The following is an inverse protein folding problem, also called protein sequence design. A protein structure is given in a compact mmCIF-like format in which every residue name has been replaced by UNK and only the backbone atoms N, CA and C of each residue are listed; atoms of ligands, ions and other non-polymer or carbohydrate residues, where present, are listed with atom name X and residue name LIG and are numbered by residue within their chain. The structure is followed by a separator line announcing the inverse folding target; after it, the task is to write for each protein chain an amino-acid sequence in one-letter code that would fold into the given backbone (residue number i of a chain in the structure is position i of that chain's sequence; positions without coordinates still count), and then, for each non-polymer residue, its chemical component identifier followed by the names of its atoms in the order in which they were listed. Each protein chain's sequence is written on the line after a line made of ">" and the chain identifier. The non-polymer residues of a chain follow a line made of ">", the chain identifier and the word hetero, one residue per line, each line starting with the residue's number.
data_IF_374451309700
#
_entry.id   IF_374451309700
#
_cell.length_a   1.000
_cell.length_b   1.000
_cell.length_c   1.000
_cell.angle_alpha   90.00
_cell.angle_beta   90.00
_cell.angle_gamma   90.00
#
_symmetry.space_group_name_H-M   'P 1'
#
loop_
_entity.id
_entity.type
_entity.pdbx_description
1 polymer ?
#
# COMPACT_ATOMS: atom_id res chain seq x y z
N UNK A 1 29.08 -1.04 65.54
CA UNK A 1 29.07 -1.86 64.82
C UNK A 1 27.29 -1.26 64.41
N UNK A 2 27.66 -0.70 63.10
CA UNK A 2 26.28 0.13 62.85
C UNK A 2 26.46 -0.39 60.79
N UNK A 3 26.03 -1.63 60.77
CA UNK A 3 25.88 -2.22 59.19
C UNK A 3 25.15 -0.82 58.53
N UNK A 4 25.42 0.10 57.55
CA UNK A 4 24.33 0.29 56.36
C UNK A 4 23.50 -0.13 55.53
N UNK A 5 22.22 -1.25 55.59
CA UNK A 5 22.13 -0.96 54.39
C UNK A 5 21.23 -0.21 53.59
N UNK A 6 21.81 -0.42 51.81
CA UNK A 6 21.61 0.48 50.98
C UNK A 6 20.75 -0.17 49.99
N UNK A 7 19.78 0.70 50.36
CA UNK A 7 18.05 -0.36 49.76
C UNK A 7 18.97 0.69 48.00
N UNK A 8 18.54 -0.38 46.93
CA UNK A 8 19.17 0.36 45.94
C UNK A 8 17.64 0.59 45.51
N UNK A 9 16.93 1.41 44.47
CA UNK A 9 15.30 1.41 43.92
C UNK A 9 15.78 0.85 42.82
N UNK A 10 15.19 -0.71 42.22
CA UNK A 10 15.23 -1.46 41.07
C UNK A 10 14.08 -0.78 40.57
N UNK A 11 14.13 0.03 39.73
CA UNK A 11 13.60 0.45 38.43
C UNK A 11 13.12 -0.27 37.88
N UNK A 12 12.05 -1.03 37.71
CA UNK A 12 11.79 -1.96 36.99
C UNK A 12 11.20 -1.03 35.31
N UNK A 13 12.04 -1.22 34.26
CA UNK A 13 11.87 -0.73 33.17
C UNK A 13 10.75 -1.69 32.39
N UNK A 14 9.59 -1.26 31.93
CA UNK A 14 8.49 -2.04 31.44
C UNK A 14 8.84 -1.43 30.45
N UNK A 15 9.05 -2.68 28.97
CA UNK A 15 9.09 -2.34 27.92
C UNK A 15 7.73 -2.70 27.55
N UNK A 16 7.31 -1.54 26.94
CA UNK A 16 5.99 -1.47 26.42
C UNK A 16 6.05 -2.05 25.11
N UNK A 17 6.11 -3.12 24.61
CA UNK A 17 5.50 -3.77 23.31
C UNK A 17 4.35 -3.01 22.73
N UNK A 18 4.81 -1.76 21.93
CA UNK A 18 3.97 -1.44 21.30
C UNK A 18 4.17 -2.37 19.76
N UNK A 19 2.85 -2.76 19.85
CA UNK A 19 1.65 -3.58 18.19
C UNK A 19 2.63 -2.78 17.38
N UNK A 20 4.05 -2.94 16.64
CA UNK A 20 4.12 -2.46 15.28
C UNK A 20 3.16 -3.24 14.43
N UNK A 21 1.75 -2.96 13.95
CA UNK A 21 1.04 -3.41 13.27
C UNK A 21 1.63 -3.27 11.97
N UNK A 22 1.93 -4.58 11.10
CA UNK A 22 3.40 -4.84 10.44
C UNK A 22 2.29 -4.43 9.62
N UNK A 23 1.24 -3.15 9.33
CA UNK A 23 0.13 -2.59 8.02
C UNK A 23 0.98 -1.78 7.56
N UNK A 24 1.32 -0.68 8.33
CA UNK A 24 1.93 1.05 7.78
C UNK A 24 3.00 1.15 9.19
N UNK A 25 3.40 1.79 8.67
CA UNK A 25 4.56 2.66 9.47
C UNK A 25 4.07 3.69 10.45
N UNK A 26 4.43 4.13 11.27
CA UNK A 26 3.43 5.06 12.41
C UNK A 26 3.33 6.32 11.46
N UNK A 27 2.10 6.80 11.54
CA UNK A 27 1.76 7.91 10.59
C UNK A 27 1.11 7.80 9.42
N UNK A 28 1.05 6.72 8.95
CA UNK A 28 0.59 6.07 7.81
C UNK A 28 -0.44 5.47 7.98
N UNK A 29 -1.29 5.71 6.70
CA UNK A 29 -2.30 5.04 6.60
C UNK A 29 -2.75 3.87 6.15
N UNK A 30 -3.26 2.62 6.05
CA UNK A 30 -3.67 1.99 5.16
C UNK A 30 -5.03 2.36 4.11
N UNK A 31 -3.87 1.89 2.92
CA UNK A 31 -4.76 1.88 1.89
C UNK A 31 -5.35 0.67 0.75
N UNK A 32 -4.48 -0.14 0.87
CA UNK A 32 -4.45 -1.87 0.51
C UNK A 32 -3.33 -2.30 1.28
N UNK A 33 -4.38 -3.92 0.84
CA UNK A 33 -3.17 -4.82 1.15
C UNK A 33 -3.12 -6.17 0.31
N UNK A 34 -2.20 -6.96 0.33
CA UNK A 34 -2.60 -8.31 -0.15
C UNK A 34 -1.25 -9.56 0.65
N UNK A 35 -1.94 -10.65 0.65
CA UNK A 35 -1.50 -11.57 0.83
C UNK A 35 -0.90 -12.56 -0.26
N UNK A 36 0.28 -13.44 -0.72
CA UNK A 36 0.47 -13.45 -1.75
C UNK A 36 0.17 -15.18 -1.66
N UNK A 37 -0.19 -15.36 -2.93
CA UNK A 37 -0.55 -17.33 -3.15
C UNK A 37 0.84 -18.29 -2.85
N UNK A 38 0.31 -19.28 -1.75
CA UNK A 38 1.23 -19.82 -1.39
C UNK A 38 2.65 -19.58 -1.15
N UNK A 39 2.87 -17.99 -0.55
CA UNK A 39 3.92 -17.42 0.36
C UNK A 39 3.39 -17.14 1.78
N UNK A 40 4.51 -17.17 2.42
CA UNK A 40 4.37 -16.31 3.75
C UNK A 40 4.53 -14.59 3.72
N UNK A 41 4.49 -14.08 2.50
CA UNK A 41 4.52 -13.03 2.42
C UNK A 41 3.75 -11.62 2.13
N UNK A 42 3.30 -10.83 2.39
CA UNK A 42 2.58 -10.03 1.93
C UNK A 42 2.98 -8.55 1.52
N UNK A 43 1.84 -7.60 0.66
CA UNK A 43 2.21 -6.56 0.07
C UNK A 43 1.02 -5.50 0.91
N UNK A 44 1.44 -4.48 1.63
CA UNK A 44 0.71 -3.45 2.11
C UNK A 44 1.40 -2.22 1.50
N UNK A 45 0.23 -1.39 0.79
CA UNK A 45 0.16 0.31 0.29
C UNK A 45 -0.62 0.91 1.59
N UNK A 46 0.76 1.93 2.00
CA UNK A 46 0.59 2.99 3.14
C UNK A 46 -0.12 4.29 2.38
N UNK A 47 -0.59 5.50 2.78
CA UNK A 47 -0.43 6.58 2.65
C UNK A 47 -0.08 7.65 3.39
N UNK A 48 -0.02 8.77 3.75
CA UNK A 48 0.00 10.28 4.44
C UNK A 48 -0.56 11.18 3.60
N UNK A 49 -0.84 12.55 4.21
CA UNK A 49 -0.87 13.20 3.37
C UNK A 49 -0.41 13.72 2.02
N UNK A 50 1.04 13.58 1.73
CA UNK A 50 1.59 13.47 0.83
C UNK A 50 2.26 12.62 0.08
N UNK A 51 2.55 11.12 0.70
CA UNK A 51 3.09 10.36 0.43
C UNK A 51 2.35 9.06 0.08
N UNK A 52 2.85 8.25 -0.98
CA UNK A 52 2.14 6.43 -0.82
C UNK A 52 3.48 6.02 -0.83
N UNK A 53 3.72 4.53 -0.25
CA UNK A 53 4.55 3.52 -0.09
C UNK A 53 3.61 2.29 -0.29
N UNK A 54 4.66 1.34 -0.65
CA UNK A 54 5.12 0.10 -1.20
C UNK A 54 5.71 -0.86 -0.16
N UNK A 55 5.24 -1.87 0.55
CA UNK A 55 5.98 -2.73 1.38
C UNK A 55 5.52 -4.04 1.49
N UNK A 56 6.61 -4.65 0.93
CA UNK A 56 6.65 -6.39 0.77
C UNK A 56 7.72 -6.88 1.65
N UNK A 57 7.50 -7.67 2.17
CA UNK A 57 8.19 -8.74 2.37
C UNK A 57 6.84 -10.06 3.94
N UNK A 58 8.16 -10.86 4.39
CA UNK A 58 7.44 -11.81 4.89
C UNK A 58 6.30 -11.10 6.52
N UNK A 59 4.94 -11.38 6.63
CA UNK A 59 4.25 -11.10 7.28
C UNK A 59 4.81 -11.02 8.74
N UNK A 60 4.42 -9.97 9.43
CA UNK A 60 4.83 -9.41 10.74
C UNK A 60 6.08 -9.41 11.00
N UNK A 61 6.99 -9.79 9.32
CA UNK A 61 8.47 -8.80 9.98
C UNK A 61 9.27 -7.56 9.29
N UNK A 62 10.02 -7.16 9.46
CA UNK A 62 10.52 -5.88 8.62
C UNK A 62 10.32 -6.15 7.08
N UNK A 63 10.02 -5.02 6.23
CA UNK A 63 9.64 -5.23 4.62
C UNK A 63 10.86 -5.95 3.81
N UNK A 64 10.54 -6.46 3.45
CA UNK A 64 12.50 -6.77 3.07
C UNK A 64 12.45 -5.93 1.26
N UNK A 65 11.34 -5.38 0.65
CA UNK A 65 11.52 -3.94 -0.04
C UNK A 65 10.52 -3.09 0.77
N UNK A 66 11.27 -1.59 0.65
CA UNK A 66 10.20 -0.68 0.79
C UNK A 66 10.46 0.43 -0.02
N UNK A 67 9.31 0.77 -0.94
CA UNK A 67 9.82 2.50 -1.31
C UNK A 67 8.60 2.94 -1.16
N UNK A 68 8.93 4.43 -1.58
CA UNK A 68 7.94 5.31 -1.60
C UNK A 68 7.89 6.56 -2.46
N UNK A 69 6.85 6.79 -2.58
CA UNK A 69 6.64 7.94 -3.79
C UNK A 69 5.77 9.27 -3.69
N UNK A 70 5.88 10.57 -3.92
CA UNK A 70 5.17 11.71 -3.98
C UNK A 70 3.76 10.97 -4.35
N UNK A 71 2.64 11.36 -3.71
CA UNK A 71 0.84 11.20 -4.24
C UNK A 71 0.74 12.10 -5.53
N UNK A 72 1.68 13.50 -5.33
CA UNK A 72 1.52 14.13 -6.78
C UNK A 72 1.85 13.10 -7.99
N UNK A 73 2.97 12.20 -7.82
CA UNK A 73 3.69 12.05 -9.15
C UNK A 73 3.52 10.52 -9.22
N UNK A 74 3.22 9.69 -8.23
CA UNK A 74 2.74 8.28 -8.30
C UNK A 74 2.10 8.16 -9.33
N UNK A 75 2.41 7.00 -10.22
CA UNK A 75 1.06 6.07 -10.72
C UNK A 75 0.04 5.53 -10.82
N UNK A 76 -0.60 6.40 -10.08
CA UNK A 76 -1.95 5.71 -9.79
C UNK A 76 -3.30 5.40 -10.82
N UNK A 77 -3.99 4.58 -10.84
CA UNK A 77 -4.72 4.90 -11.73
C UNK A 77 -6.79 4.11 -10.95
N UNK A 78 -7.14 5.69 -11.09
CA UNK A 78 -8.31 4.81 -10.33
C UNK A 78 -9.28 3.96 -10.99
N UNK A 79 -10.11 3.55 -10.35
CA UNK A 79 -11.23 2.88 -10.98
C UNK A 79 -12.35 3.93 -11.46
N UNK A 80 -12.60 3.92 -12.82
CA UNK A 80 -13.31 5.26 -13.16
C UNK A 80 -14.45 4.42 -14.03
N UNK A 81 -15.06 3.43 -13.85
CA UNK A 81 -16.47 3.10 -14.01
C UNK A 81 -16.38 2.15 -15.62
N UNK A 82 -15.33 2.05 -16.11
CA UNK A 82 -14.68 1.36 -17.57
C UNK A 82 -14.21 0.26 -17.26
N UNK A 83 -13.17 0.59 -16.42
CA UNK A 83 -12.13 -0.29 -15.98
C UNK A 83 -13.10 -1.06 -15.07
N UNK A 84 -12.67 -2.86 -14.99
CA UNK A 84 -12.87 -3.20 -13.42
C UNK A 84 -12.29 -3.52 -12.44
N UNK A 85 -11.00 -2.54 -12.62
CA UNK A 85 -9.42 -3.01 -11.77
C UNK A 85 -9.23 -1.64 -12.21
N UNK A 86 -8.39 -1.88 -10.81
CA UNK A 86 -7.23 -0.27 -10.67
C UNK A 86 -6.22 -0.60 -10.13
N UNK A 87 -5.41 0.34 -10.25
CA UNK A 87 -3.83 -0.35 -10.10
C UNK A 87 -2.54 0.72 -9.74
N UNK A 88 -1.71 0.88 -9.30
CA UNK A 88 -0.53 1.75 -8.47
C UNK A 88 0.59 1.28 -8.87
N UNK A 89 1.80 1.92 -9.23
CA UNK A 89 3.11 1.71 -9.88
C UNK A 89 3.89 2.22 -9.20
N UNK A 90 4.73 1.88 -8.13
CA UNK A 90 6.51 2.00 -7.63
C UNK A 90 7.20 1.52 -8.53
N UNK A 91 8.40 2.50 -8.09
CA UNK A 91 9.35 2.46 -9.03
C UNK A 91 10.69 2.11 -8.53
N UNK A 92 11.79 1.50 -8.87
CA UNK A 92 12.58 1.50 -8.63
C UNK A 92 14.09 1.27 -9.73
N UNK A 93 14.27 2.47 -9.92
CA UNK A 93 15.42 2.39 -11.06
C UNK A 93 14.30 2.27 -12.06
N UNK A 94 14.62 1.03 -12.47
CA UNK A 94 14.48 0.03 -14.28
C UNK A 94 13.10 -0.95 -13.53
N UNK A 95 13.33 -1.06 -12.00
CA UNK A 95 11.98 -2.19 -11.91
C UNK A 95 10.77 -1.08 -11.72
N UNK A 96 9.73 -1.94 -11.64
CA UNK A 96 8.31 -1.45 -11.90
C UNK A 96 7.56 -2.51 -10.62
N UNK A 97 6.84 -2.24 -10.01
CA UNK A 97 5.75 -2.75 -9.40
C UNK A 97 4.58 -2.17 -8.84
N UNK A 98 3.68 -3.21 -10.11
CA UNK A 98 2.28 -2.71 -10.22
C UNK A 98 1.42 -3.59 -9.42
N UNK A 99 0.78 -2.91 -8.82
CA UNK A 99 -0.64 -3.21 -7.86
C UNK A 99 -1.52 -3.30 -8.47
N UNK A 100 -2.31 -4.50 -8.59
CA UNK A 100 -3.84 -4.87 -9.03
C UNK A 100 -4.51 -4.51 -8.20
N UNK A 101 -5.31 -4.18 -8.15
CA UNK A 101 -6.92 -5.16 -7.46
C UNK A 101 -8.30 -4.69 -8.33
N UNK A 102 -9.10 -5.78 -8.34
CA UNK A 102 -10.50 -5.90 -9.11
C UNK A 102 -11.42 -6.50 -8.72
N UNK A 103 -12.56 -6.45 -8.93
CA UNK A 103 -14.11 -7.24 -8.38
C UNK A 103 -14.34 -8.24 -10.07
N UNK A 104 -14.08 -9.38 -9.28
CA UNK A 104 -15.31 -10.10 -10.45
C UNK A 104 -16.55 -9.80 -10.37
N UNK A 105 -17.22 -9.44 -11.93
CA UNK A 105 -18.50 -9.30 -12.16
C UNK A 105 -19.76 -10.22 -11.98
N UNK A 106 -19.25 -11.23 -11.66
CA UNK A 106 -20.10 -12.28 -10.94
C UNK A 106 -20.43 -12.44 -9.72
N UNK A 107 -21.37 -11.64 -9.48
CA UNK A 107 -22.20 -11.37 -8.18
C UNK A 107 -22.15 -13.17 -7.81
N UNK A 108 -21.55 -13.73 -6.29
CA UNK A 108 -21.70 -15.08 -5.99
C UNK A 108 -23.03 -14.56 -4.75
N UNK A 109 -23.36 -15.40 -4.32
CA UNK A 109 -24.70 -15.50 -3.09
C UNK A 109 -23.92 -15.01 -1.59
N UNK A 110 -22.65 -14.99 -1.66
CA UNK A 110 -21.72 -14.11 -1.20
C UNK A 110 -21.16 -12.66 -1.48
N UNK A 111 -21.58 -12.12 -2.23
CA UNK A 111 -21.10 -10.84 -2.78
C UNK A 111 -20.22 -11.12 -3.73
N UNK A 112 -19.73 -9.56 -3.74
CA UNK A 112 -18.20 -8.92 -5.50
C UNK A 112 -17.38 -10.09 -4.73
N UNK A 113 -16.70 -10.62 -5.65
CA UNK A 113 -15.40 -11.49 -5.17
C UNK A 113 -14.28 -10.40 -5.80
N UNK A 114 -13.47 -9.65 -4.86
CA UNK A 114 -12.01 -9.62 -4.97
C UNK A 114 -11.01 -10.50 -5.89
N UNK A 115 -10.07 -10.20 -6.58
CA UNK A 115 -8.89 -10.19 -7.16
C UNK A 115 -7.98 -9.10 -6.85
N UNK A 116 -6.89 -9.46 -7.12
CA UNK A 116 -5.42 -8.67 -7.18
C UNK A 116 -3.97 -9.64 -7.66
N UNK A 117 -3.55 -8.87 -8.19
CA UNK A 117 -1.89 -9.46 -8.09
C UNK A 117 -1.21 -8.10 -7.97
N UNK A 118 0.14 -8.53 -8.11
CA UNK A 118 1.34 -7.35 -8.30
C UNK A 118 2.09 -7.88 -9.59
N UNK A 119 2.39 -7.13 -11.06
CA UNK A 119 3.31 -7.29 -11.67
C UNK A 119 4.56 -6.82 -11.36
N UNK A 120 5.66 -7.77 -11.87
CA UNK A 120 7.21 -7.27 -11.15
C UNK A 120 7.36 -6.96 -12.69
N UNK A 121 8.42 -5.70 -13.08
CA UNK A 121 8.73 -5.81 -14.28
C UNK A 121 10.14 -5.11 -14.39
N UNK A 122 11.04 -5.30 -15.04
CA UNK A 122 12.25 -4.50 -15.53
C UNK A 122 12.33 -3.87 -17.17
N UNK A 123 12.75 -3.22 -17.08
CA UNK A 123 12.61 -2.23 -18.37
C UNK A 123 11.58 -2.39 -19.17
N UNK A 124 10.27 -2.56 -18.66
CA UNK A 124 9.09 -2.52 -19.09
C UNK A 124 8.41 -4.28 -19.48
N UNK A 125 9.91 -5.16 -19.63
CA UNK A 125 9.67 -6.78 -19.65
C UNK A 125 8.73 -7.64 -18.17
N UNK A 126 7.81 -7.99 -18.06
CA UNK A 126 7.49 -8.40 -16.91
C UNK A 126 8.15 -9.64 -16.63
N UNK A 127 8.84 -10.14 -15.63
CA UNK A 127 9.51 -10.87 -14.84
C UNK A 127 8.71 -11.43 -13.92
N UNK A 128 7.49 -11.17 -13.37
CA UNK A 128 6.71 -12.02 -12.56
C UNK A 128 5.14 -11.61 -12.30
N UNK A 129 4.38 -12.42 -11.82
CA UNK A 129 3.26 -12.13 -11.51
C UNK A 129 2.80 -12.64 -10.41
N UNK A 130 2.29 -12.17 -9.03
CA UNK A 130 2.17 -12.76 -7.96
C UNK A 130 0.96 -12.57 -7.59
N UNK A 131 0.07 -13.50 -7.73
CA UNK A 131 -1.51 -13.49 -7.19
C UNK A 131 -1.83 -13.51 -6.23
N UNK A 132 -2.34 -12.45 -5.19
CA UNK A 132 -3.43 -12.26 -4.29
C UNK A 132 -4.16 -13.30 -3.65
N UNK A 133 -4.51 -13.44 -2.67
CA UNK A 133 -5.47 -14.72 -1.72
C UNK A 133 -6.44 -13.60 -1.91
N UNK A 134 -7.48 -14.25 -2.25
CA UNK A 134 -8.48 -13.25 -2.42
C UNK A 134 -9.37 -12.77 -1.90
N UNK A 135 -9.37 -13.48 -0.12
CA UNK A 135 -9.63 -12.95 1.01
C UNK A 135 -9.10 -12.15 1.91
N UNK A 136 -7.88 -11.41 0.84
CA UNK A 136 -6.67 -10.81 1.86
C UNK A 136 -6.75 -9.38 0.98
N UNK A 137 -7.34 -9.19 0.03
CA UNK A 137 -7.44 -8.18 -0.88
C UNK A 137 -8.08 -7.45 -0.29
N UNK A 138 -7.53 -6.10 0.07
CA UNK A 138 -8.56 -4.73 0.49
C UNK A 138 -7.51 -4.16 -1.00
N UNK A 139 -9.67 -3.35 -1.35
CA UNK A 139 -9.11 -2.52 -2.74
C UNK A 139 -8.84 -1.11 -3.00
N UNK A 140 -7.72 -1.01 -3.79
CA UNK A 140 -6.90 0.34 -4.11
C UNK A 140 -8.03 1.34 -4.74
N UNK A 141 -8.78 1.17 -4.88
CA UNK A 141 -10.24 1.80 -5.12
C UNK A 141 -11.04 3.05 -4.20
N UNK A 142 -10.40 3.10 -3.23
CA UNK A 142 -10.73 4.05 -2.05
C UNK A 142 -10.39 5.28 -2.34
N UNK A 143 -11.17 6.30 -2.02
CA UNK A 143 -11.20 7.49 -2.40
C UNK A 143 -9.75 8.66 -1.77
N UNK A 144 -9.12 7.90 -1.32
CA UNK A 144 -7.87 8.54 -0.57
C UNK A 144 -7.11 8.97 -0.93
N UNK A 145 -6.50 8.18 -2.30
CA UNK A 145 -5.35 8.54 -2.96
C UNK A 145 -5.92 9.30 -3.70
N UNK A 146 -7.14 8.80 -4.69
CA UNK A 146 -8.07 9.86 -5.37
C UNK A 146 -7.95 11.25 -5.03
N UNK A 147 -8.47 11.65 -4.24
CA UNK A 147 -8.42 12.31 -3.06
C UNK A 147 -7.33 13.69 -2.88
N UNK A 148 -6.50 12.98 -2.62
CA UNK A 148 -5.09 13.54 -2.12
C UNK A 148 -4.30 13.75 -3.42
N UNK A 149 -4.91 13.11 -4.50
CA UNK A 149 -4.39 13.91 -5.89
C UNK A 149 -5.29 14.77 -6.54
N UNK A 150 -6.30 14.69 -6.04
CA UNK A 150 -7.22 15.63 -6.56
C UNK A 150 -7.03 16.94 -5.44
N UNK A 151 -6.10 16.96 -4.13
CA UNK A 151 -5.96 17.91 -3.32
C UNK A 151 -4.52 18.81 -3.96
N UNK A 152 -4.38 17.91 -4.59
CA UNK A 152 -2.82 18.26 -5.02
C UNK A 152 -3.08 19.43 -6.24
N UNK A 153 -4.33 19.26 -6.78
CA UNK A 153 -4.49 20.23 -8.08
C UNK A 153 -4.75 19.31 -9.53
N UNK A 154 -5.09 18.05 -8.95
CA UNK A 154 -5.08 17.04 -10.21
C UNK A 154 -6.67 16.68 -10.31
N UNK A 155 -6.50 16.24 -11.63
CA UNK A 155 -7.72 15.62 -11.98
C UNK A 155 -7.72 14.53 -13.03
N UNK A 156 -8.69 13.58 -12.66
CA UNK A 156 -8.40 12.25 -13.63
C UNK A 156 -8.92 12.45 -14.70
N UNK A 157 -8.58 12.16 -16.10
CA UNK A 157 -8.87 12.37 -17.32
C UNK A 157 -9.09 11.08 -18.45
N UNK A 158 -9.45 10.12 -17.26
CA UNK A 158 -9.27 8.45 -18.25
C UNK A 158 -7.58 7.67 -18.60
N UNK A 159 -8.39 6.45 -18.85
CA UNK A 159 -6.97 5.69 -18.93
C UNK A 159 -5.87 6.13 -20.00
N UNK A 160 -6.54 7.11 -20.74
CA UNK A 160 -5.73 7.09 -22.19
C UNK A 160 -4.55 8.30 -21.97
N UNK A 161 -5.49 9.45 -20.86
CA UNK A 161 -4.34 10.41 -20.16
C UNK A 161 -3.91 10.58 -19.33
N UNK A 162 -4.85 9.66 -18.10
CA UNK A 162 -4.34 9.83 -17.11
C UNK A 162 -4.51 10.90 -16.10
N UNK A 163 -3.87 11.51 -15.15
CA UNK A 163 -3.92 12.49 -14.46
C UNK A 163 -3.02 13.83 -14.92
N UNK A 164 -3.86 14.67 -14.71
CA UNK A 164 -3.58 16.10 -15.44
C UNK A 164 -3.36 17.19 -14.43
N UNK A 165 -2.75 18.38 -14.26
CA UNK A 165 -3.02 19.36 -13.71
C UNK A 165 -4.36 20.00 -13.97
N UNK A 166 -5.25 20.65 -13.32
CA UNK A 166 -6.45 21.08 -13.34
C UNK A 166 -6.01 22.81 -13.59
N UNK A 167 -6.55 23.18 -15.13
CA UNK A 167 -6.13 24.16 -15.81
C UNK A 167 -6.45 25.56 -15.05
N UNK A 168 -5.79 25.88 -14.09
CA UNK A 168 -6.44 27.43 -14.34
C UNK A 168 -6.30 28.68 -15.03
N UNK A 169 -7.31 29.61 -15.37
CA UNK A 169 -7.23 30.34 -16.28
C UNK A 169 -6.43 31.48 -15.38
N UNK A 170 -5.34 31.77 -15.57
CA UNK A 170 -4.92 33.07 -15.35
C UNK A 170 -6.04 34.13 -15.60
#
# INVERSE_FOLDING_TARGET
>A
MRTRVSIFPVFAFCIVATDVSADCAQGMIPFSSCEIVGRSTSLNICHDDFTVSYRYGTRGKVPELYLSEPIATVDYRPWDGDALIGSITFRNGAYAYEVVSGFNSEFSDEGLSHFGWVTVSYNGEELSKLECVQTSVESVYGSDVYDLKVAAGLRWDGEETGWVAVSGSN
#
